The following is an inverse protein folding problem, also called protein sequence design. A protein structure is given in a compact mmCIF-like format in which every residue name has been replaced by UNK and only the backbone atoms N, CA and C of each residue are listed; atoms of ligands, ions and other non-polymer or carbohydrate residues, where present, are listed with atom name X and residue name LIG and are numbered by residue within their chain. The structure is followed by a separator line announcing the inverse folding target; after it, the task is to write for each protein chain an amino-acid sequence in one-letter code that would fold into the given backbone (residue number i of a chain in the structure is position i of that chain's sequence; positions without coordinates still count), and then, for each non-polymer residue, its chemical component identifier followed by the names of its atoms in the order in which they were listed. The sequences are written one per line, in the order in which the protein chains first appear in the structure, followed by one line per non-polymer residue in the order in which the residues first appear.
data_IF_498259213103
#
_entry.id   IF_498259213103
#
_cell.length_a   1.000
_cell.length_b   1.000
_cell.length_c   1.000
_cell.angle_alpha   90.00
_cell.angle_beta   90.00
_cell.angle_gamma   90.00
#
_symmetry.space_group_name_H-M   'P 1'
#
loop_
_entity.id
_entity.type
_entity.pdbx_description
1 polymer ?
#
# COMPACT_ATOMS: atom_id res chain seq x y z
N UNK A 1 61.78 -35.02 -49.87
CA UNK A 1 63.37 -34.81 -49.17
C UNK A 1 63.90 -33.45 -49.61
N UNK A 2 64.31 -33.04 -48.36
CA UNK A 2 64.46 -31.60 -48.01
C UNK A 2 63.41 -31.19 -48.16
N UNK A 3 63.86 -29.83 -46.81
CA UNK A 3 64.68 -29.62 -45.78
C UNK A 3 64.20 -28.98 -44.85
N UNK A 4 65.11 -29.32 -43.34
CA UNK A 4 64.80 -29.29 -41.78
C UNK A 4 65.63 -27.72 -42.16
N UNK A 5 64.68 -26.56 -41.61
CA UNK A 5 65.93 -25.56 -41.13
C UNK A 5 64.62 -24.87 -39.74
N UNK A 6 65.73 -25.08 -38.56
CA UNK A 6 65.00 -24.21 -37.32
C UNK A 6 65.05 -22.85 -36.93
N UNK A 7 64.53 -22.02 -35.60
CA UNK A 7 64.59 -21.29 -35.28
C UNK A 7 63.71 -20.22 -35.66
N UNK A 8 62.40 -19.64 -35.09
CA UNK A 8 62.62 -18.84 -34.04
C UNK A 8 61.56 -19.35 -33.02
N UNK A 9 61.82 -19.12 -31.79
CA UNK A 9 60.75 -19.20 -30.63
C UNK A 9 60.01 -17.71 -30.56
N UNK A 10 59.17 -17.18 -30.95
CA UNK A 10 58.24 -15.81 -30.86
C UNK A 10 57.22 -16.43 -29.76
N UNK A 11 58.03 -15.73 -28.46
CA UNK A 11 57.54 -15.78 -27.27
C UNK A 11 56.15 -15.42 -27.20
N UNK A 12 55.02 -15.92 -27.19
CA UNK A 12 53.59 -14.94 -27.07
C UNK A 12 53.89 -14.37 -25.44
N UNK A 13 54.01 -13.38 -26.00
CA UNK A 13 53.89 -12.21 -24.83
C UNK A 13 52.35 -12.26 -24.17
N UNK A 14 52.20 -13.49 -23.86
CA UNK A 14 50.68 -13.13 -22.77
C UNK A 14 50.74 -11.98 -22.17
N UNK A 15 50.32 -11.00 -22.49
CA UNK A 15 49.77 -9.70 -21.56
C UNK A 15 49.12 -10.42 -20.33
N UNK A 16 49.45 -10.96 -19.47
CA UNK A 16 48.60 -10.61 -18.16
C UNK A 16 48.05 -9.49 -17.83
N UNK A 17 46.91 -9.61 -18.26
CA UNK A 17 45.31 -8.74 -18.07
C UNK A 17 45.10 -9.35 -16.85
N UNK A 18 45.64 -8.83 -15.50
CA UNK A 18 45.34 -8.85 -14.24
C UNK A 18 43.49 -9.07 -14.35
N UNK A 19 43.05 -10.06 -13.90
CA UNK A 19 41.45 -10.15 -14.38
C UNK A 19 40.97 -9.79 -12.47
N UNK A 20 41.48 -9.00 -11.92
CA UNK A 20 41.49 -8.65 -11.19
C UNK A 20 40.70 -7.38 -10.52
N UNK A 21 39.30 -7.66 -9.86
CA UNK A 21 38.63 -6.82 -8.97
C UNK A 21 37.82 -5.82 -10.46
N UNK A 22 36.79 -6.20 -11.16
CA UNK A 22 35.44 -6.06 -11.40
C UNK A 22 34.40 -6.60 -10.96
N UNK A 23 34.83 -7.48 -9.90
CA UNK A 23 33.90 -7.76 -8.86
C UNK A 23 32.24 -7.25 -8.94
N UNK A 24 31.63 -6.75 -9.69
CA UNK A 24 30.29 -6.32 -9.55
C UNK A 24 28.93 -7.15 -8.80
N UNK A 25 29.70 -7.15 -7.42
CA UNK A 25 28.51 -8.33 -6.90
C UNK A 25 28.74 -7.57 -5.66
N UNK A 26 28.28 -5.91 -5.36
CA UNK A 26 27.57 -5.43 -4.56
C UNK A 26 26.26 -5.64 -4.32
N UNK A 27 25.46 -6.76 -3.95
CA UNK A 27 24.28 -7.21 -3.83
C UNK A 27 23.59 -5.49 -3.49
N UNK A 28 22.40 -5.49 -3.86
CA UNK A 28 21.58 -4.09 -3.40
C UNK A 28 21.11 -4.55 -2.07
N UNK A 29 20.77 -2.78 -1.18
CA UNK A 29 20.07 -3.16 -0.03
C UNK A 29 18.52 -3.79 -0.22
N UNK A 30 18.13 -3.39 -1.24
CA UNK A 30 16.63 -4.52 -1.61
C UNK A 30 16.86 -5.81 -1.64
N UNK A 31 17.91 -6.45 -2.67
CA UNK A 31 18.14 -7.60 -2.34
C UNK A 31 18.57 -8.48 -0.80
N UNK A 32 19.08 -8.14 -0.31
CA UNK A 32 19.65 -8.52 1.07
C UNK A 32 18.45 -8.60 1.97
N UNK A 33 17.88 -7.46 1.53
CA UNK A 33 16.86 -7.46 2.60
C UNK A 33 15.08 -8.56 2.25
N UNK A 34 14.74 -8.57 0.82
CA UNK A 34 14.41 -9.68 0.19
C UNK A 34 14.59 -11.25 0.81
N UNK A 35 15.97 -11.32 1.02
CA UNK A 35 16.43 -12.39 1.39
C UNK A 35 16.28 -12.98 2.67
N UNK A 36 16.28 -12.14 3.77
CA UNK A 36 16.22 -11.59 4.65
C UNK A 36 14.82 -11.78 5.41
N UNK A 37 13.75 -11.35 4.61
CA UNK A 37 12.24 -11.28 4.57
C UNK A 37 11.97 -12.58 4.20
N UNK A 38 12.58 -13.45 3.36
CA UNK A 38 12.27 -14.80 3.20
C UNK A 38 12.83 -15.82 3.96
N UNK A 39 13.51 -15.47 4.55
CA UNK A 39 13.99 -16.63 5.22
C UNK A 39 13.94 -16.18 6.77
N UNK A 40 13.55 -14.81 7.44
CA UNK A 40 12.83 -14.76 9.15
C UNK A 40 11.62 -14.07 8.77
N UNK A 41 11.05 -13.93 7.79
CA UNK A 41 9.74 -13.17 8.05
C UNK A 41 9.93 -12.00 7.72
N UNK A 42 8.56 -11.27 8.24
CA UNK A 42 8.48 -9.63 8.11
C UNK A 42 9.09 -9.17 9.60
N UNK A 43 9.73 -7.80 9.32
CA UNK A 43 9.98 -6.98 10.45
C UNK A 43 9.21 -6.07 10.56
N UNK A 44 9.18 -5.21 11.81
CA UNK A 44 8.78 -3.89 12.38
C UNK A 44 9.90 -3.24 13.12
N UNK A 45 10.86 -3.40 12.80
CA UNK A 45 11.54 -2.32 13.79
C UNK A 45 13.30 -1.95 12.58
N UNK A 46 12.60 -1.00 11.98
CA UNK A 46 13.35 -0.52 10.94
C UNK A 46 13.71 0.83 11.37
N UNK A 47 15.19 0.86 11.08
CA UNK A 47 16.07 2.34 10.72
C UNK A 47 15.54 3.10 9.87
N UNK A 48 15.82 4.28 9.76
CA UNK A 48 15.94 5.46 8.92
C UNK A 48 16.67 5.33 7.59
N UNK A 49 17.68 4.51 8.33
CA UNK A 49 18.79 4.36 7.37
C UNK A 49 18.94 2.86 6.30
N UNK A 50 17.84 2.17 7.21
CA UNK A 50 17.74 1.06 6.09
C UNK A 50 16.69 1.04 5.73
N UNK A 51 15.74 1.58 5.36
CA UNK A 51 14.53 2.23 5.00
C UNK A 51 15.29 2.85 3.66
N UNK A 52 16.14 3.88 4.13
CA UNK A 52 16.68 4.78 2.90
C UNK A 52 17.68 4.22 1.99
N UNK A 53 18.28 2.80 2.70
CA UNK A 53 19.44 1.83 1.47
C UNK A 53 18.27 1.20 0.75
N UNK A 54 17.62 0.85 0.83
CA UNK A 54 16.96 -0.14 0.05
C UNK A 54 16.03 0.94 -0.98
N UNK A 55 15.59 1.75 -0.27
CA UNK A 55 15.01 3.26 -1.44
C UNK A 55 16.17 3.61 -2.78
N UNK A 56 16.96 3.96 -2.49
CA UNK A 56 18.45 4.29 -2.58
C UNK A 56 18.66 2.63 -3.81
N UNK A 57 18.28 1.91 -3.70
CA UNK A 57 18.32 0.50 -4.24
C UNK A 57 17.78 0.90 -6.06
N UNK A 58 19.21 -0.15 -7.25
CA UNK A 58 18.68 0.00 -8.51
C UNK A 58 17.33 -0.32 -8.63
N UNK A 59 16.84 0.71 -9.28
CA UNK A 59 15.18 0.37 -9.46
C UNK A 59 14.80 -1.40 -10.07
N UNK A 60 15.78 -2.21 -11.38
CA UNK A 60 15.52 -3.14 -11.14
C UNK A 60 15.50 -4.13 -10.33
N UNK A 61 16.51 -3.92 -8.96
CA UNK A 61 16.42 -4.84 -8.32
C UNK A 61 15.58 -4.32 -7.55
N UNK A 62 14.72 -3.52 -6.80
CA UNK A 62 13.93 -3.09 -6.14
C UNK A 62 12.83 -3.68 -6.75
N UNK A 63 12.03 -3.74 -8.20
CA UNK A 63 11.07 -4.43 -8.55
C UNK A 63 11.45 -5.96 -8.70
N UNK A 64 12.37 -6.72 -8.85
CA UNK A 64 12.79 -7.96 -8.72
C UNK A 64 12.51 -8.45 -7.14
N UNK A 65 12.90 -7.85 -6.43
CA UNK A 65 13.16 -8.31 -5.06
C UNK A 65 12.01 -7.87 -4.42
N UNK A 66 11.12 -6.78 -4.44
CA UNK A 66 10.01 -6.67 -4.18
C UNK A 66 8.81 -7.61 -4.85
N UNK A 67 8.92 -8.34 -6.27
CA UNK A 67 8.41 -9.53 -6.61
C UNK A 67 8.62 -11.20 -5.79
N UNK A 68 9.88 -10.83 -5.47
CA UNK A 68 10.00 -12.28 -4.45
C UNK A 68 9.35 -12.24 -3.42
N UNK A 69 9.27 -11.14 -2.40
CA UNK A 69 8.94 -10.86 -1.13
C UNK A 69 7.37 -11.38 -1.34
N UNK A 70 6.72 -10.54 -2.51
CA UNK A 70 5.40 -10.61 -2.76
C UNK A 70 4.45 -11.79 -3.21
N UNK A 71 5.59 -12.78 -4.24
CA UNK A 71 5.11 -13.95 -4.01
C UNK A 71 5.60 -15.05 -2.66
N UNK A 72 6.18 -14.68 -2.16
CA UNK A 72 6.66 -15.44 -0.97
C UNK A 72 5.33 -15.26 0.18
N UNK A 73 5.16 -14.04 0.42
CA UNK A 73 4.22 -13.61 1.57
C UNK A 73 2.96 -13.73 1.02
N UNK A 74 2.37 -13.62 -0.01
CA UNK A 74 1.15 -13.44 -0.72
C UNK A 74 0.64 -14.56 -1.92
N UNK A 75 -0.55 -14.75 -1.98
CA UNK A 75 -0.97 -15.72 -3.40
C UNK A 75 -0.84 -14.15 -4.87
N UNK A 76 0.10 -14.64 -5.28
CA UNK A 76 0.66 -13.52 -6.27
C UNK A 76 -0.45 -13.21 -7.27
N UNK A 77 -1.26 -14.16 -7.51
CA UNK A 77 -2.51 -14.09 -8.88
C UNK A 77 -3.50 -13.59 -8.38
N UNK A 78 -4.12 -13.35 -6.89
CA UNK A 78 -4.85 -12.55 -6.57
C UNK A 78 -5.03 -11.35 -6.29
N UNK A 79 -5.98 -10.43 -6.18
CA UNK A 79 -5.95 -9.06 -6.11
C UNK A 79 -7.22 -8.71 -5.07
N UNK A 80 -6.86 -7.87 -3.98
CA UNK A 80 -8.41 -7.44 -3.67
C UNK A 80 -9.09 -6.61 -4.10
N UNK A 81 -10.20 -6.94 -4.30
CA UNK A 81 -11.06 -5.76 -4.74
C UNK A 81 -12.22 -5.25 -3.84
N UNK A 82 -11.78 -3.45 -3.60
CA UNK A 82 -12.83 -2.88 -3.16
C UNK A 82 -13.67 -1.74 -3.57
N UNK A 83 -14.26 -1.26 -2.95
CA UNK A 83 -15.43 -0.30 -3.95
C UNK A 83 -15.37 0.73 -2.86
N UNK A 84 -15.14 2.10 -3.12
CA UNK A 84 -15.20 3.66 -1.77
C UNK A 84 -16.02 4.00 -2.21
N UNK A 85 -17.32 4.39 -1.18
CA UNK A 85 -18.06 5.63 -1.89
C UNK A 85 -17.35 6.86 -1.09
N UNK A 86 -17.87 8.27 -1.16
CA UNK A 86 -17.85 9.64 -0.23
C UNK A 86 -19.07 9.37 0.52
N UNK A 87 -19.73 8.76 1.66
CA UNK A 87 -20.78 9.04 2.27
C UNK A 87 -20.94 10.80 2.68
N UNK A 88 -19.84 11.36 2.85
CA UNK A 88 -19.58 12.64 2.95
C UNK A 88 -18.73 13.37 2.24
N UNK A 89 -19.21 13.92 1.25
CA UNK A 89 -18.33 14.74 0.50
C UNK A 89 -18.10 16.72 0.75
N UNK A 90 -16.75 17.09 0.52
CA UNK A 90 -16.51 18.40 0.09
C UNK A 90 -16.75 19.23 1.53
N UNK A 91 -16.05 20.67 1.74
CA UNK A 91 -16.28 21.15 3.49
C UNK A 91 -15.42 20.62 4.37
N UNK A 92 -14.81 19.93 4.01
CA UNK A 92 -13.57 19.47 5.27
C UNK A 92 -12.53 21.06 5.43
N UNK A 93 -12.30 20.83 6.76
CA UNK A 93 -11.90 21.92 7.64
C UNK A 93 -10.15 21.89 7.44
N UNK A 94 -9.53 20.93 7.00
CA UNK A 94 -8.76 20.40 6.98
C UNK A 94 -7.73 21.50 5.66
N UNK A 95 -6.56 21.80 5.73
CA UNK A 95 -5.57 22.44 4.15
C UNK A 95 -4.90 21.33 3.84
N UNK A 96 -5.49 20.49 3.50
CA UNK A 96 -4.30 19.17 2.77
C UNK A 96 -4.52 20.13 1.24
N UNK A 97 -3.12 20.54 0.61
CA UNK A 97 -2.81 21.05 -0.43
C UNK A 97 -2.81 20.49 -1.77
N UNK A 98 -3.56 18.67 -1.34
CA UNK A 98 -4.10 18.11 -2.48
C UNK A 98 -5.03 17.63 -2.54
N UNK A 99 -5.90 18.10 -1.56
CA UNK A 99 -7.21 17.80 -1.30
C UNK A 99 -7.96 18.71 -2.03
N UNK A 100 -9.09 18.09 -2.94
CA UNK A 100 -9.94 18.63 -3.62
C UNK A 100 -11.63 19.14 -2.90
N UNK A 101 -11.45 18.85 -1.68
CA UNK A 101 -12.30 18.53 -0.47
C UNK A 101 -12.26 19.64 0.64
N UNK A 102 -11.05 20.11 0.55
CA UNK A 102 -11.12 21.04 1.17
C UNK A 102 -11.54 22.65 0.81
N UNK A 103 -12.44 23.26 2.53
CA UNK A 103 -13.00 24.50 2.11
C UNK A 103 -11.85 25.62 1.97
N UNK A 104 -10.79 24.93 1.80
CA UNK A 104 -9.41 26.51 1.91
C UNK A 104 -9.39 27.03 0.53
N UNK A 105 -9.77 25.62 -0.72
CA UNK A 105 -9.74 25.83 -1.87
C UNK A 105 -10.76 25.94 -2.42
N UNK A 106 -10.59 26.56 -3.70
CA UNK A 106 -11.54 26.60 -4.80
C UNK A 106 -11.49 25.28 -5.50
N UNK A 107 -11.95 24.13 -6.12
CA UNK A 107 -12.00 23.04 -6.54
C UNK A 107 -13.70 23.32 -7.85
N UNK A 108 -14.20 23.69 -7.54
CA UNK A 108 -16.00 23.66 -8.06
C UNK A 108 -16.29 22.67 -7.51
N UNK A 109 -15.80 21.84 -6.62
CA UNK A 109 -16.41 20.63 -5.89
C UNK A 109 -17.73 21.38 -4.61
N UNK A 110 -18.98 20.96 -5.22
CA UNK A 110 -20.20 20.80 -3.80
C UNK A 110 -19.86 20.59 -3.24
N UNK A 111 -20.36 20.76 -2.02
CA UNK A 111 -19.80 20.16 -0.34
C UNK A 111 -21.88 19.51 -0.18
N UNK A 112 -21.57 18.46 -0.11
CA UNK A 112 -22.74 17.50 0.50
C UNK A 112 -23.20 16.78 1.39
N UNK A 113 -24.21 16.61 2.65
CA UNK A 113 -24.79 16.16 3.60
C UNK A 113 -24.25 14.85 3.84
N UNK A 114 -24.12 14.38 4.83
CA UNK A 114 -24.42 12.66 4.99
C UNK A 114 -25.32 12.05 3.99
N UNK A 115 -25.17 11.11 3.50
CA UNK A 115 -25.44 10.51 2.47
C UNK A 115 -26.93 9.50 3.11
N UNK A 116 -27.87 9.49 3.14
CA UNK A 116 -28.86 8.23 3.76
C UNK A 116 -28.66 7.04 3.49
N UNK A 117 -28.88 6.05 4.33
CA UNK A 117 -28.89 4.72 5.20
C UNK A 117 -29.12 3.82 3.64
N UNK A 118 -30.05 4.15 3.10
CA UNK A 118 -30.31 3.58 2.14
C UNK A 118 -29.64 3.58 0.82
N UNK A 119 -29.56 4.69 0.65
CA UNK A 119 -28.14 5.10 -0.50
C UNK A 119 -27.02 4.23 -0.73
N UNK A 120 -26.32 4.42 0.23
CA UNK A 120 -25.29 3.85 1.05
C UNK A 120 -25.42 2.30 0.71
N UNK A 121 -26.34 1.91 1.88
CA UNK A 121 -26.86 0.54 1.40
C UNK A 121 -27.08 -0.33 -0.17
N UNK A 122 -27.65 1.00 -1.16
CA UNK A 122 -27.55 0.68 -2.20
C UNK A 122 -26.40 0.47 -3.13
N UNK A 123 -25.78 1.15 -2.21
CA UNK A 123 -24.53 1.32 -3.55
C UNK A 123 -23.29 -0.16 -2.76
N UNK A 124 -23.65 -0.27 -1.50
CA UNK A 124 -22.77 -1.58 -1.14
C UNK A 124 -23.16 -2.67 -1.79
N UNK A 125 -24.30 -3.08 -2.43
CA UNK A 125 -25.57 -3.74 -2.98
C UNK A 125 -24.52 -4.06 -4.40
N UNK A 126 -24.54 -3.06 -5.18
CA UNK A 126 -23.66 -2.43 -6.20
C UNK A 126 -22.38 -2.99 -6.40
N UNK A 127 -21.76 -2.86 -5.75
CA UNK A 127 -20.38 -2.87 -5.04
C UNK A 127 -20.33 -4.75 -4.91
N UNK A 128 -20.97 -5.04 -4.17
CA UNK A 128 -21.11 -6.48 -3.98
C UNK A 128 -21.15 -7.32 -5.48
N UNK A 129 -22.22 -7.06 -5.92
CA UNK A 129 -22.85 -7.25 -7.26
C UNK A 129 -21.47 -7.23 -8.46
N UNK A 130 -20.91 -6.22 -8.45
CA UNK A 130 -19.52 -6.02 -9.29
C UNK A 130 -18.42 -6.94 -8.67
N UNK A 131 -18.59 -7.72 -7.35
CA UNK A 131 -17.77 -8.91 -7.50
C UNK A 131 -16.58 -7.67 -6.04
N UNK A 132 -16.58 -6.63 -5.85
CA UNK A 132 -16.31 -5.90 -4.52
C UNK A 132 -16.10 -7.21 -3.16
N UNK A 133 -14.69 -7.38 -2.39
CA UNK A 133 -14.68 -7.92 -0.83
C UNK A 133 -14.85 -7.46 0.12
N UNK A 134 -15.04 -5.55 -0.20
CA UNK A 134 -14.74 -4.54 0.94
C UNK A 134 -15.33 -3.64 0.59
N UNK A 135 -16.18 -3.14 1.01
CA UNK A 135 -17.02 -1.50 1.10
C UNK A 135 -16.11 -0.99 1.90
N UNK A 136 -15.79 0.74 1.47
CA UNK A 136 -15.05 1.82 2.21
C UNK A 136 -16.23 3.07 1.91
N UNK A 137 -15.90 3.20 3.49
CA UNK A 137 -16.74 4.43 3.10
C UNK A 137 -15.85 5.60 3.65
N UNK A 138 -15.55 6.65 3.09
CA UNK A 138 -15.23 8.08 2.90
C UNK A 138 -15.98 9.16 3.90
N UNK A 139 -15.57 9.84 4.50
CA UNK A 139 -16.31 11.16 5.23
C UNK A 139 -15.20 12.17 5.01
N UNK A 140 -15.62 13.39 4.67
CA UNK A 140 -14.72 14.94 4.49
C UNK A 140 -14.88 15.83 6.08
N UNK A 141 -14.14 14.82 6.54
CA UNK A 141 -13.97 15.67 8.07
C UNK A 141 -12.83 15.16 9.07
N UNK A 142 -12.35 16.07 9.33
CA UNK A 142 -11.10 16.12 10.07
C UNK A 142 -11.21 15.53 11.29
N UNK A 143 -12.05 15.38 12.05
CA UNK A 143 -12.94 14.17 13.54
C UNK A 143 -13.55 13.74 13.36
N UNK A 144 -14.19 12.88 14.52
CA UNK A 144 -15.99 12.43 14.65
C UNK A 144 -15.78 13.31 16.03
N UNK A 145 -15.27 14.46 16.47
CA UNK A 145 -16.02 15.47 17.91
C UNK A 145 -17.42 15.86 17.36
N UNK A 146 -18.16 16.21 17.97
CA UNK A 146 -19.70 16.50 17.89
C UNK A 146 -20.22 15.83 16.54
N UNK A 147 -20.10 14.92 16.56
CA UNK A 147 -20.73 13.94 15.17
C UNK A 147 -21.17 12.97 15.84
N UNK A 148 -21.51 12.90 16.61
CA UNK A 148 -22.41 11.53 17.55
C UNK A 148 -23.29 10.96 17.03
N UNK A 149 -24.41 11.68 16.40
CA UNK A 149 -25.57 11.09 15.34
C UNK A 149 -25.30 11.22 14.28
N UNK A 150 -23.97 11.35 13.71
CA UNK A 150 -23.62 10.79 12.27
C UNK A 150 -22.85 9.82 12.53
N UNK A 151 -22.03 9.46 13.19
CA UNK A 151 -21.04 8.59 13.85
C UNK A 151 -22.01 7.20 14.26
N UNK A 152 -23.11 6.91 15.06
CA UNK A 152 -24.53 6.04 15.09
C UNK A 152 -24.71 5.72 14.10
N UNK A 153 -25.44 6.63 13.28
CA UNK A 153 -26.11 6.39 11.70
C UNK A 153 -25.13 5.37 10.62
N UNK A 154 -24.06 5.51 10.99
CA UNK A 154 -22.69 5.05 10.08
C UNK A 154 -22.66 3.74 11.14
N UNK A 155 -22.56 3.30 12.28
CA UNK A 155 -22.89 2.13 12.91
C UNK A 155 -23.97 1.33 12.28
N UNK A 156 -25.43 1.86 11.69
CA UNK A 156 -26.11 1.12 11.73
C UNK A 156 -25.85 0.58 10.04
N UNK A 157 -25.15 1.44 9.56
CA UNK A 157 -24.73 0.96 8.18
C UNK A 157 -23.85 0.33 7.68
N UNK A 158 -22.68 -0.22 8.87
CA UNK A 158 -21.33 -0.89 9.20
C UNK A 158 -22.25 -1.91 9.07
N UNK A 159 -23.07 -2.39 10.27
CA UNK A 159 -24.37 -3.66 10.59
C UNK A 159 -24.44 -4.23 9.65
N UNK A 160 -25.45 -3.46 8.42
CA UNK A 160 -25.98 -4.18 7.23
C UNK A 160 -25.19 -4.19 6.66
N UNK A 161 -23.77 -3.74 6.22
CA UNK A 161 -23.16 -4.10 5.38
C UNK A 161 -22.11 -5.13 5.12
N UNK A 162 -22.24 -5.47 6.82
CA UNK A 162 -21.40 -6.75 6.94
C UNK A 162 -22.72 -7.91 6.88
N UNK A 163 -23.42 -7.78 7.11
CA UNK A 163 -24.81 -8.77 7.46
C UNK A 163 -25.02 -8.90 5.60
N UNK A 164 -24.41 -8.36 4.62
CA UNK A 164 -24.94 -8.69 3.82
C UNK A 164 -23.29 -9.82 2.84
N UNK A 165 -22.28 -9.78 3.68
CA UNK A 165 -21.15 -10.68 3.72
C UNK A 165 -19.48 -9.80 3.08
N UNK A 166 -20.30 -8.42 3.21
CA UNK A 166 -19.09 -7.71 2.82
C UNK A 166 -18.06 -7.23 3.92
N UNK A 167 -16.44 -7.23 3.52
CA UNK A 167 -15.36 -6.43 4.98
C UNK A 167 -16.11 -4.89 4.51
N UNK A 168 -16.23 -4.08 6.04
CA UNK A 168 -16.37 -2.74 6.02
C UNK A 168 -14.88 -2.10 6.48
N UNK A 169 -14.29 -0.66 5.38
CA UNK A 169 -13.77 0.15 6.17
C UNK A 169 -14.04 1.31 6.01
N UNK A 170 -13.47 2.00 7.01
CA UNK A 170 -14.33 3.84 6.90
C UNK A 170 -12.87 4.50 7.26
N UNK A 171 -12.84 5.73 6.39
CA UNK A 171 -12.39 6.81 6.88
C UNK A 171 -12.98 8.36 7.45
N UNK A 172 -12.45 8.50 8.57
CA UNK A 172 -13.55 9.53 8.99
C UNK A 172 -12.40 10.56 10.16
N UNK A 173 -11.34 10.86 9.40
CA UNK A 173 -9.88 11.89 10.19
C UNK A 173 -9.71 10.85 11.66
N UNK A 174 -9.60 11.77 12.18
CA UNK A 174 -8.86 11.33 13.87
C UNK A 174 -10.10 11.05 14.00
N UNK A 175 -9.95 9.37 14.41
CA UNK A 175 -11.07 9.09 15.90
C UNK A 175 -10.40 9.51 17.32
N UNK A 176 -10.77 10.28 18.06
CA UNK A 176 -10.52 9.94 19.54
C UNK A 176 -11.47 8.44 20.14
N UNK A 177 -10.51 8.21 21.30
CA UNK A 177 -11.21 7.04 22.22
C UNK A 177 -12.30 7.92 23.34
N UNK A 178 -12.64 8.91 23.06
CA UNK A 178 -13.41 9.86 24.17
C UNK A 178 -14.64 10.70 23.26
N UNK A 179 -14.48 9.84 21.87
CA UNK A 179 -15.95 10.02 21.02
C UNK A 179 -16.77 9.36 21.01
N UNK A 180 -17.15 9.44 22.72
CA UNK A 180 -18.38 7.79 22.70
C UNK A 180 -18.37 6.79 22.93
N UNK A 181 -17.36 5.63 23.24
CA UNK A 181 -17.61 4.42 24.08
C UNK A 181 -18.73 3.70 23.05
N UNK A 182 -18.15 3.26 22.04
CA UNK A 182 -18.64 2.11 21.18
C UNK A 182 -17.36 1.71 19.90
N UNK A 183 -16.63 2.21 19.61
CA UNK A 183 -15.83 2.37 18.66
C UNK A 183 -14.48 1.49 18.44
N UNK A 184 -14.53 0.84 19.68
CA UNK A 184 -13.28 -0.79 19.84
C UNK A 184 -14.68 -1.58 20.42
N UNK A 185 -15.14 -2.00 21.50
CA UNK A 185 -15.84 -3.12 21.47
C UNK A 185 -17.41 -3.21 20.13
N UNK A 186 -17.86 -1.77 20.10
CA UNK A 186 -19.10 -1.98 19.09
C UNK A 186 -18.52 -2.14 17.80
N UNK A 187 -17.29 -1.70 17.17
CA UNK A 187 -16.70 -2.56 16.30
C UNK A 187 -15.78 -3.80 16.38
N UNK A 188 -15.67 -4.00 17.20
CA UNK A 188 -14.74 -5.41 17.64
C UNK A 188 -15.93 -6.34 18.05
N UNK A 189 -16.63 -5.97 18.95
CA UNK A 189 -18.16 -7.09 18.81
C UNK A 189 -18.92 -7.29 17.58
N UNK A 190 -18.40 -6.49 16.02
CA UNK A 190 -18.93 -6.28 14.65
C UNK A 190 -17.84 -6.73 13.99
N UNK A 191 -16.43 -6.90 14.60
CA UNK A 191 -15.54 -7.57 13.31
C UNK A 191 -15.32 -8.84 14.05
#
# INVERSE_FOLDING_TARGET
MLSVRSIFRSQLRLNSVTLSSLCYSSSSAAAIQAEKTIKDGPRNDWTRQEIKDVYDSPLLDLLFHGAQVHRYAHNFREVQQCTLLSIKTGGCSEDCSYCPQSSRYTTGLKAQRLMTKEAVIEAAKRAKEAGSTRFCMGAAWRDTIGRKTNFNQILDYVKEIRDMGLEVCCTFGHAREAAGCRTEEGWSNSL
#
